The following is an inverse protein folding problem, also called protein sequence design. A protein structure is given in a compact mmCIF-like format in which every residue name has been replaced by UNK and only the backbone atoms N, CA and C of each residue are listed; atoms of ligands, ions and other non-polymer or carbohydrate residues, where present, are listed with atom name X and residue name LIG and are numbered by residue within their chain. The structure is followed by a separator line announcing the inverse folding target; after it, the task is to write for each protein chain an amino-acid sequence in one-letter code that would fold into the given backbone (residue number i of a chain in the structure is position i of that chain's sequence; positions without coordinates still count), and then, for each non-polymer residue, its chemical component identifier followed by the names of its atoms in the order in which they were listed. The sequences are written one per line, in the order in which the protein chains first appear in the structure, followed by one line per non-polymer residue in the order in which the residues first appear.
data_IF_573262417632
#
_entry.id   IF_573262417632
#
_cell.length_a   1.000
_cell.length_b   1.000
_cell.length_c   1.000
_cell.angle_alpha   90.00
_cell.angle_beta   90.00
_cell.angle_gamma   90.00
#
_symmetry.space_group_name_H-M   'P 1'
#
loop_
_entity.id
_entity.type
_entity.pdbx_description
1 polymer ?
#
# COMPACT_ATOMS: atom_id res chain seq x y z
N UNK A 1 -3.35 -5.12 -14.26
CA UNK A 1 -3.19 -5.48 -12.95
C UNK A 1 -2.67 -7.04 -12.44
N UNK A 2 -2.15 -6.74 -11.63
CA UNK A 2 -1.25 -8.48 -11.63
C UNK A 2 -2.71 -9.52 -10.81
N UNK A 3 -2.60 -10.36 -10.83
CA UNK A 3 -3.04 -11.60 -10.16
C UNK A 3 -2.08 -12.20 -9.06
N UNK A 4 -2.81 -11.93 -8.11
CA UNK A 4 -2.43 -12.68 -6.70
C UNK A 4 -2.23 -14.12 -6.54
N UNK A 5 -1.15 -15.35 -6.81
CA UNK A 5 -1.61 -16.44 -6.91
C UNK A 5 -1.95 -17.56 -5.26
N UNK A 6 -2.04 -16.11 -4.18
CA UNK A 6 -2.42 -16.72 -2.85
C UNK A 6 -3.63 -15.60 -2.07
N UNK A 7 -4.87 -16.33 -1.49
CA UNK A 7 -5.51 -15.34 -1.26
C UNK A 7 -5.13 -14.51 -0.71
N UNK A 8 -5.76 -12.79 -0.43
CA UNK A 8 -5.36 -11.50 0.25
C UNK A 8 -4.66 -12.05 1.28
N UNK A 9 -5.91 -12.48 2.18
CA UNK A 9 -5.52 -12.80 3.71
C UNK A 9 -4.39 -13.72 4.62
N UNK A 10 -4.19 -14.59 3.27
CA UNK A 10 -2.89 -15.67 3.79
C UNK A 10 -1.68 -15.02 3.21
N UNK A 11 -1.73 -13.98 2.23
CA UNK A 11 -0.74 -13.36 1.63
C UNK A 11 -0.56 -11.90 2.87
N UNK A 12 -0.86 -11.75 3.21
CA UNK A 12 -0.80 -10.65 4.60
C UNK A 12 -0.98 -11.44 5.88
N UNK A 13 -1.03 -12.78 6.21
CA UNK A 13 -0.79 -13.41 7.42
C UNK A 13 1.20 -14.07 7.38
N UNK A 14 1.18 -14.68 6.06
CA UNK A 14 2.63 -15.13 6.05
C UNK A 14 3.64 -14.16 5.77
N UNK A 15 3.40 -12.43 5.46
CA UNK A 15 4.64 -11.58 5.49
C UNK A 15 4.33 -10.75 6.91
N UNK A 16 3.08 -11.41 7.88
CA UNK A 16 2.84 -10.35 9.05
C UNK A 16 3.91 -9.54 9.98
N UNK A 17 5.09 -10.34 10.23
CA UNK A 17 6.39 -10.06 10.45
C UNK A 17 6.67 -8.65 10.05
N UNK A 18 6.51 -8.44 8.29
CA UNK A 18 7.30 -7.21 7.65
C UNK A 18 6.36 -6.38 7.82
N UNK A 19 5.01 -6.07 7.83
CA UNK A 19 3.72 -5.39 8.20
C UNK A 19 3.86 -3.88 8.45
N UNK A 20 4.04 -2.81 8.30
CA UNK A 20 4.89 -1.63 8.53
C UNK A 20 2.96 -0.70 8.75
N UNK A 21 2.89 0.15 9.75
CA UNK A 21 2.10 0.87 9.95
C UNK A 21 2.02 2.32 9.12
N UNK A 22 1.59 2.89 8.18
CA UNK A 22 1.34 3.79 7.51
C UNK A 22 -0.39 4.86 8.14
N UNK A 23 0.64 5.90 8.03
CA UNK A 23 -0.25 7.20 8.39
C UNK A 23 -0.43 7.39 6.79
N UNK A 24 -2.27 7.61 6.36
CA UNK A 24 -2.42 8.62 5.23
C UNK A 24 -2.71 10.27 5.72
N UNK A 25 -2.48 10.66 4.71
CA UNK A 25 -2.09 12.02 4.76
C UNK A 25 -2.88 12.85 3.84
N UNK A 26 -3.89 13.36 3.35
CA UNK A 26 -4.79 14.08 2.82
C UNK A 26 -4.86 15.39 3.31
N UNK A 27 -4.63 16.17 2.11
CA UNK A 27 -3.93 18.13 2.49
C UNK A 27 -3.80 18.45 3.85
N UNK A 28 -2.63 17.99 4.06
CA UNK A 28 -2.51 18.42 4.82
C UNK A 28 -2.97 17.30 6.45
N UNK A 29 -4.00 16.32 6.30
CA UNK A 29 -4.43 16.05 7.64
C UNK A 29 -4.19 14.26 7.51
N UNK A 30 -3.76 13.97 8.42
CA UNK A 30 -3.82 12.33 9.27
C UNK A 30 -5.48 11.88 8.74
N UNK A 31 -5.97 11.44 7.75
CA UNK A 31 -6.95 10.70 7.61
C UNK A 31 -8.11 9.57 8.24
N UNK A 32 -6.08 8.72 8.37
CA UNK A 32 -6.51 7.02 8.75
C UNK A 32 -5.28 6.57 8.92
N UNK A 33 -5.41 5.41 9.08
CA UNK A 33 -3.88 4.51 9.30
C UNK A 33 -4.41 2.89 8.93
N UNK A 34 -3.49 2.53 8.25
CA UNK A 34 -3.48 1.21 7.29
C UNK A 34 -2.25 0.02 7.85
N UNK A 35 -2.36 -1.09 7.93
CA UNK A 35 -1.23 -1.63 7.64
C UNK A 35 -0.86 -1.89 6.21
N UNK A 36 0.53 -1.85 6.09
CA UNK A 36 1.10 -2.28 4.85
C UNK A 36 2.22 -3.13 4.55
N UNK A 37 2.17 -3.83 3.03
CA UNK A 37 3.41 -4.75 3.07
C UNK A 37 4.33 -3.62 1.88
N UNK A 38 5.76 -2.82 2.25
CA UNK A 38 6.34 -2.25 0.79
C UNK A 38 7.31 -3.39 0.47
N UNK A 39 7.27 -3.05 -1.02
CA UNK A 39 7.92 -4.36 -2.44
C UNK A 39 9.11 -2.82 -2.98
N UNK A 40 10.04 -3.64 -3.76
CA UNK A 40 9.73 -2.95 -4.86
C UNK A 40 10.19 -3.96 -5.67
N UNK A 41 10.08 -3.27 -7.14
CA UNK A 41 9.72 -4.31 -8.42
C UNK A 41 10.41 -3.63 -9.35
N UNK A 42 11.01 -3.98 -10.19
CA UNK A 42 11.84 -3.05 -10.90
C UNK A 42 11.95 -1.74 -11.20
N UNK A 43 12.81 -1.39 -10.05
CA UNK A 43 13.20 0.05 -9.33
C UNK A 43 12.17 1.04 -8.98
N UNK A 44 10.68 0.39 -9.28
CA UNK A 44 10.00 1.07 -8.52
C UNK A 44 9.44 0.41 -7.07
N UNK A 45 9.09 1.21 -6.20
CA UNK A 45 8.81 1.17 -4.51
C UNK A 45 7.01 1.34 -5.02
N UNK A 46 6.71 0.14 -4.09
CA UNK A 46 5.05 0.54 -3.90
C UNK A 46 4.66 0.00 -2.26
N UNK A 47 3.58 -0.07 -2.24
CA UNK A 47 3.14 -0.37 -0.49
C UNK A 47 1.85 -1.16 -0.96
N UNK A 48 1.77 -2.58 -1.01
CA UNK A 48 0.41 -3.61 -0.37
C UNK A 48 -0.47 -3.26 0.39
N UNK A 49 -1.76 -3.07 0.34
CA UNK A 49 -2.68 -2.37 1.51
C UNK A 49 -4.14 -3.30 1.13
N UNK A 50 -4.40 -3.95 2.11
CA UNK A 50 -5.89 -5.07 2.14
C UNK A 50 -6.75 -4.21 1.86
N UNK A 51 -7.55 -4.51 1.40
CA UNK A 51 -8.90 -4.00 0.72
C UNK A 51 -10.22 -4.05 1.81
N UNK A 52 -11.17 -2.94 2.32
CA UNK A 52 -11.38 -1.86 2.13
C UNK A 52 -10.13 -0.51 2.56
N UNK A 53 -9.75 -0.45 1.49
CA UNK A 53 -8.59 1.16 2.59
C UNK A 53 -9.08 2.59 1.45
N UNK A 54 -8.61 3.51 1.65
CA UNK A 54 -9.12 4.57 1.08
C UNK A 54 -7.99 5.70 1.11
N UNK A 55 -7.41 5.15 -0.22
CA UNK A 55 -5.90 5.82 -0.39
C UNK A 55 -5.89 6.16 -2.32
N UNK A 56 -5.46 7.17 -2.15
CA UNK A 56 -5.28 7.98 -3.82
C UNK A 56 -3.93 8.53 -4.10
N UNK A 57 -3.65 8.46 -5.42
CA UNK A 57 -2.74 9.21 -5.55
C UNK A 57 -2.77 11.08 -5.33
N UNK A 58 -1.75 11.41 -4.86
CA UNK A 58 -1.36 12.49 -4.29
C UNK A 58 -1.28 12.51 -2.62
N UNK A 59 -1.86 11.34 -1.99
CA UNK A 59 -1.63 11.54 -0.49
C UNK A 59 -0.16 10.46 -0.20
N UNK A 60 -0.29 11.23 1.14
CA UNK A 60 1.40 11.32 1.77
C UNK A 60 1.48 9.97 2.72
N UNK A 61 1.82 9.33 2.50
CA UNK A 61 1.95 7.92 3.56
C UNK A 61 3.15 8.09 4.67
N UNK A 62 2.91 8.31 5.76
CA UNK A 62 3.90 8.72 6.64
C UNK A 62 4.29 7.17 7.07
N UNK A 63 4.88 6.43 7.97
CA UNK A 63 5.82 5.25 8.51
C UNK A 63 7.14 5.92 9.13
N UNK A 64 7.08 5.83 10.71
CA UNK A 64 8.59 5.84 10.85
C UNK A 64 9.04 6.89 11.12
N UNK A 65 8.60 8.08 10.99
CA UNK A 65 8.90 9.65 10.73
C UNK A 65 9.35 9.83 9.17
N UNK A 66 9.58 8.63 8.40
CA UNK A 66 9.38 8.76 6.78
C UNK A 66 7.89 9.28 5.98
N UNK A 67 8.35 9.72 5.08
CA UNK A 67 7.23 10.53 4.39
C UNK A 67 7.02 10.01 2.82
N UNK A 68 6.36 9.33 2.12
CA UNK A 68 6.46 9.07 0.78
C UNK A 68 5.01 9.30 0.03
N UNK A 69 5.13 9.97 -1.12
CA UNK A 69 4.26 10.70 -1.93
C UNK A 69 3.56 9.61 -2.76
N UNK A 70 2.03 8.78 -3.02
CA UNK A 70 1.60 8.09 -3.59
C UNK A 70 1.79 8.71 -5.38
N UNK A 71 2.14 8.47 -5.84
CA UNK A 71 2.52 8.85 -7.30
C UNK A 71 0.70 8.37 -8.36
N UNK A 72 0.75 6.38 -7.85
CA UNK A 72 -0.23 6.06 -8.67
C UNK A 72 -0.72 5.06 -7.75
N UNK A 73 -2.10 4.38 -8.29
CA UNK A 73 -2.77 3.57 -7.19
C UNK A 73 -2.84 2.47 -8.14
N UNK A 74 -2.69 1.29 -8.03
CA UNK A 74 -3.35 -0.01 -9.15
C UNK A 74 -3.84 -0.82 -8.33
N UNK A 75 -4.58 -1.69 -8.90
CA UNK A 75 -4.68 -3.44 -7.89
C UNK A 75 -4.39 -4.04 -8.23
N UNK A 76 -4.44 -5.34 -7.10
CA UNK A 76 -4.16 -6.59 -7.76
C UNK A 76 -5.00 -7.26 -7.11
N UNK A 77 -5.32 -8.51 -8.20
CA UNK A 77 -6.76 -9.65 -8.34
C UNK A 77 -6.31 -10.60 -7.52
N UNK A 78 -7.65 -11.82 -7.21
CA UNK A 78 -7.32 -12.67 -6.43
C UNK A 78 -8.59 -13.12 -7.28
N UNK A 79 -8.70 -14.39 -8.20
CA UNK A 79 -9.98 -14.45 -8.47
C UNK A 79 -10.58 -14.00 -9.43
N UNK A 80 -10.48 -13.02 -10.23
CA UNK A 80 -10.99 -12.19 -10.80
C UNK A 80 -11.48 -10.97 -10.12
N UNK A 81 -11.35 -10.39 -8.82
CA UNK A 81 -11.81 -9.73 -8.24
C UNK A 81 -10.35 -8.92 -7.68
N UNK A 82 -11.08 -7.41 -7.51
CA UNK A 82 -9.83 -6.20 -7.00
C UNK A 82 -9.62 -7.53 -4.82
N UNK A 83 -8.03 -7.58 -4.95
CA UNK A 83 -7.81 -7.79 -4.30
C UNK A 83 -7.41 -7.13 -2.83
N UNK A 84 -6.09 -6.66 -4.01
CA UNK A 84 -4.89 -5.81 -2.94
C UNK A 84 -4.75 -4.50 -3.53
N UNK A 85 -5.04 -3.29 -2.63
CA UNK A 85 -4.45 -1.63 -3.81
C UNK A 85 -2.82 -1.92 -3.12
N UNK A 86 -2.49 -1.35 -4.80
CA UNK A 86 -1.07 -1.19 -4.43
C UNK A 86 -0.81 0.32 -4.82
N UNK A 87 0.03 0.83 -4.27
CA UNK A 87 0.35 2.72 -3.75
C UNK A 87 1.74 2.43 -4.42
N UNK A 88 2.09 3.01 -5.54
CA UNK A 88 3.03 3.18 -5.76
C UNK A 88 3.77 4.71 -4.97
N UNK A 89 4.65 4.55 -4.61
CA UNK A 89 5.55 5.71 -3.94
C UNK A 89 6.63 6.18 -4.40
N UNK A 90 7.15 7.46 -3.56
CA UNK A 90 8.41 8.17 -3.69
C UNK A 90 8.90 8.99 -2.03
N UNK A 91 10.04 8.80 -1.93
CA UNK A 91 10.09 9.08 -0.76
C UNK A 91 10.27 10.70 -0.93
N UNK A 92 9.78 11.32 0.00
CA UNK A 92 9.30 12.94 0.01
C UNK A 92 10.67 13.35 1.24
N UNK A 93 11.36 14.18 0.55
CA UNK A 93 12.77 14.67 1.60
C UNK A 93 12.37 15.62 2.23
#
# INVERSE_FOLDING_TARGET
MSSLPIPPDVYFSDFAFDLKCYSVIRNGIAICQYSGLDNTENRKSYVHFQLPCDIKAGDLLECNGDCFLVTKVDFDTFDGQKALLKAFIIQEI
#
